data_IF_926377100968
#
_entry.id   IF_926377100968
#
_cell.length_a   1.000
_cell.length_b   1.000
_cell.length_c   1.000
_cell.angle_alpha   90.00
_cell.angle_beta   90.00
_cell.angle_gamma   90.00
#
_symmetry.space_group_name_H-M   'P 1'
#
loop_
_entity.id
_entity.type
_entity.pdbx_description
1 polymer ?
#
# COMPACT_ATOMS: atom_id res chain seq x y z
N UNK A 1 3.35 5.40 16.05
CA UNK A 1 4.73 5.27 15.98
C UNK A 1 5.09 4.43 15.86
N UNK A 2 6.43 3.90 14.68
CA UNK A 2 7.28 2.78 14.12
C UNK A 2 7.97 2.63 15.54
N UNK A 3 7.91 1.83 16.15
CA UNK A 3 8.52 1.01 17.25
C UNK A 3 8.77 -0.43 16.81
N UNK A 4 10.28 -0.04 16.17
CA UNK A 4 11.58 -1.09 16.37
C UNK A 4 12.41 -1.34 16.91
N UNK A 5 13.27 -2.82 17.12
CA UNK A 5 14.38 -2.66 17.60
C UNK A 5 15.57 -2.48 17.19
N UNK A 6 16.58 -1.43 17.89
CA UNK A 6 17.80 -0.47 17.22
C UNK A 6 18.31 -0.93 16.12
N UNK A 7 18.73 -2.14 16.33
CA UNK A 7 19.08 -2.89 15.11
C UNK A 7 18.58 -2.73 13.64
N UNK A 8 17.36 -2.38 13.76
CA UNK A 8 16.64 -2.23 12.03
C UNK A 8 16.92 -0.37 11.99
N UNK A 9 17.09 0.37 12.77
CA UNK A 9 17.38 1.26 12.34
C UNK A 9 18.91 1.95 12.06
N UNK A 10 19.99 0.81 12.54
CA UNK A 10 21.17 0.77 12.05
C UNK A 10 21.75 0.12 10.83
N UNK A 11 20.26 -0.27 10.55
CA UNK A 11 20.52 -0.60 8.46
C UNK A 11 20.93 0.55 7.85
N UNK A 12 19.80 1.60 8.43
CA UNK A 12 19.59 2.66 7.79
C UNK A 12 20.15 4.04 8.12
N UNK A 13 21.67 4.11 8.29
CA UNK A 13 21.89 5.32 8.23
C UNK A 13 21.61 6.72 7.41
N UNK A 14 21.36 7.71 8.19
CA UNK A 14 20.49 8.91 8.02
C UNK A 14 21.42 9.35 6.60
N UNK A 15 22.56 9.51 6.80
CA UNK A 15 23.30 10.01 5.66
C UNK A 15 23.54 9.53 4.45
N UNK A 16 23.04 8.52 4.65
CA UNK A 16 23.31 7.62 3.06
C UNK A 16 21.72 7.60 2.57
N UNK A 17 20.70 8.24 3.16
CA UNK A 17 19.24 7.88 3.03
C UNK A 17 19.17 9.36 1.67
N UNK A 18 18.83 8.60 0.48
CA UNK A 18 18.33 9.72 -0.36
C UNK A 18 16.78 9.71 -0.50
N UNK A 19 16.54 10.81 -0.52
CA UNK A 19 15.15 11.29 -0.79
C UNK A 19 15.09 11.18 -2.60
N UNK A 20 13.26 10.46 -2.98
CA UNK A 20 13.07 10.44 -3.94
C UNK A 20 13.04 12.16 -4.81
N UNK A 21 13.19 11.86 -6.07
CA UNK A 21 13.59 13.07 -6.89
C UNK A 21 12.22 13.72 -6.59
N UNK A 22 11.86 15.15 -6.79
CA UNK A 22 11.23 16.18 -6.82
C UNK A 22 10.19 15.63 -5.79
N UNK A 23 10.67 15.31 -4.22
CA UNK A 23 10.04 14.95 -3.01
C UNK A 23 9.24 17.12 -2.34
N UNK A 24 10.56 17.43 -2.64
CA UNK A 24 10.61 18.62 -1.79
C UNK A 24 10.07 19.76 -2.32
N UNK A 25 9.56 20.15 -4.10
CA UNK A 25 8.69 20.80 -4.22
C UNK A 25 7.64 20.68 -4.77
N UNK A 26 7.31 19.75 -4.61
CA UNK A 26 5.98 18.57 -5.43
C UNK A 26 4.43 19.52 -5.20
N UNK A 27 4.49 20.64 -4.79
CA UNK A 27 3.34 21.69 -4.90
C UNK A 27 2.67 22.38 -5.70
N UNK A 28 3.71 22.78 -6.30
CA UNK A 28 3.25 23.86 -7.88
C UNK A 28 2.37 23.84 -8.81
N UNK A 29 2.24 21.95 -9.01
CA UNK A 29 1.26 21.80 -9.77
C UNK A 29 -0.41 21.45 -9.11
N UNK A 30 0.21 21.55 -8.46
CA UNK A 30 -1.62 20.76 -7.16
C UNK A 30 -2.24 22.43 -6.69
N UNK A 31 -3.82 22.16 -6.33
CA UNK A 31 -4.16 22.87 -5.51
C UNK A 31 -4.21 22.03 -4.07
N UNK A 32 -3.73 22.57 -3.04
CA UNK A 32 -3.45 22.37 -1.83
C UNK A 32 -4.61 22.71 -0.89
N UNK A 33 -5.80 22.57 -0.86
CA UNK A 33 -6.93 23.14 -0.06
C UNK A 33 -6.43 23.03 1.36
N UNK A 34 -6.48 22.34 2.44
CA UNK A 34 -5.64 22.35 3.08
C UNK A 34 -4.21 23.46 3.85
N UNK A 35 -3.84 24.00 2.68
CA UNK A 35 -3.17 25.14 2.76
C UNK A 35 -3.85 26.42 3.10
N UNK A 36 -5.23 26.35 2.95
CA UNK A 36 -5.83 27.58 3.22
C UNK A 36 -6.43 27.62 4.42
N UNK A 37 -5.88 28.16 5.84
CA UNK A 37 -6.72 28.18 6.95
C UNK A 37 -8.25 28.69 6.95
N UNK A 38 -8.48 29.79 5.64
CA UNK A 38 -9.98 30.35 5.69
C UNK A 38 -11.25 29.47 5.03
N UNK A 39 -10.86 28.58 4.24
CA UNK A 39 -11.87 27.45 4.07
C UNK A 39 -12.24 26.48 5.32
N UNK A 40 -11.65 26.42 6.35
CA UNK A 40 -11.93 25.11 7.53
C UNK A 40 -11.12 24.01 7.12
N UNK A 41 -10.36 23.58 6.07
CA UNK A 41 -9.42 22.65 5.54
C UNK A 41 -7.97 22.66 6.62
N UNK A 42 -7.99 23.21 7.12
CA UNK A 42 -6.73 23.38 8.13
C UNK A 42 -6.39 22.59 9.09
N UNK A 43 -7.07 21.62 9.10
CA UNK A 43 -7.40 20.08 10.05
C UNK A 43 -6.46 19.27 9.32
N UNK A 44 -6.26 19.35 8.36
CA UNK A 44 -5.62 18.11 7.55
C UNK A 44 -4.88 17.11 8.59
N UNK A 45 -4.69 16.27 8.86
CA UNK A 45 -3.96 15.27 10.03
C UNK A 45 -2.35 15.38 8.82
N UNK A 46 -2.28 14.93 7.81
CA UNK A 46 -1.10 14.98 7.15
C UNK A 46 -0.29 16.29 6.65
N UNK A 47 -0.78 16.77 6.64
CA UNK A 47 -0.35 18.43 6.02
C UNK A 47 0.33 19.14 7.66
N UNK A 48 -0.82 19.07 8.37
CA UNK A 48 0.02 19.64 9.99
C UNK A 48 0.98 18.57 10.04
N UNK A 49 0.89 17.12 10.40
CA UNK A 49 2.30 16.69 10.89
C UNK A 49 3.24 16.83 9.81
N UNK A 50 3.02 17.14 8.08
CA UNK A 50 4.32 17.37 7.80
C UNK A 50 5.03 18.94 7.74
N UNK A 51 3.80 19.67 8.64
CA UNK A 51 4.47 21.16 9.00
C UNK A 51 5.59 21.00 10.26
N UNK A 52 4.68 20.02 11.36
CA UNK A 52 5.20 19.71 12.41
C UNK A 52 6.60 19.14 12.67
N UNK A 53 6.69 18.27 11.36
CA UNK A 53 8.17 17.36 11.15
C UNK A 53 9.49 18.78 10.61
N UNK A 54 8.67 19.34 9.52
CA UNK A 54 10.10 20.82 9.15
C UNK A 54 9.90 21.50 10.00
N UNK A 55 9.43 21.92 11.01
CA UNK A 55 9.41 22.99 11.98
C UNK A 55 10.22 22.41 13.27
N UNK A 56 10.43 20.91 13.48
CA UNK A 56 10.78 20.05 14.87
C UNK A 56 12.43 19.79 13.81
N UNK A 57 12.91 20.25 12.55
CA UNK A 57 14.15 19.73 12.17
C UNK A 57 14.58 20.99 11.43
N UNK A 58 13.94 22.13 11.86
CA UNK A 58 14.64 23.28 11.18
C UNK A 58 14.51 23.65 9.61
N UNK A 59 13.92 22.31 9.01
CA UNK A 59 13.90 22.33 7.17
C UNK A 59 13.30 20.93 7.27
N UNK A 60 12.68 20.75 5.92
CA UNK A 60 12.05 19.63 5.56
C UNK A 60 12.78 18.27 5.07
N UNK A 61 13.82 18.52 4.18
CA UNK A 61 14.58 17.50 4.48
C UNK A 61 15.34 16.62 5.62
N UNK A 62 16.20 17.07 6.62
CA UNK A 62 16.20 16.33 7.47
C UNK A 62 15.01 15.64 8.26
N UNK A 63 14.11 16.65 8.57
CA UNK A 63 12.84 15.45 9.14
C UNK A 63 12.30 14.63 8.00
N UNK A 64 12.18 14.48 6.46
CA UNK A 64 11.78 13.43 5.77
C UNK A 64 12.65 12.19 6.25
N UNK A 65 14.10 12.57 5.87
CA UNK A 65 15.33 11.63 6.15
C UNK A 65 15.10 10.76 7.40
N UNK A 66 14.76 11.50 8.52
CA UNK A 66 14.50 11.02 9.70
C UNK A 66 13.04 9.96 9.88
N UNK A 67 12.32 10.33 9.61
CA UNK A 67 10.91 9.87 8.93
C UNK A 67 11.11 8.71 8.01
N UNK A 68 11.57 8.51 7.11
CA UNK A 68 11.86 7.80 6.10
C UNK A 68 12.93 6.69 6.45
N UNK A 69 13.73 6.80 7.46
CA UNK A 69 14.82 6.16 8.40
C UNK A 69 13.92 4.85 9.43
N UNK A 70 13.14 5.80 10.40
CA UNK A 70 12.08 4.72 10.96
C UNK A 70 11.02 3.85 9.77
N UNK A 71 10.38 4.26 8.73
CA UNK A 71 9.54 3.81 7.87
C UNK A 71 10.79 2.50 7.15
N UNK A 72 11.66 2.72 6.83
CA UNK A 72 12.44 1.71 6.75
C UNK A 72 12.43 0.53 7.15
N UNK A 73 13.14 1.08 8.95
CA UNK A 73 13.54 0.34 9.73
C UNK A 73 12.10 -0.83 10.02
N UNK A 74 10.95 -0.23 10.20
CA UNK A 74 9.85 -0.82 10.52
C UNK A 74 9.07 -1.97 8.94
N UNK A 75 9.08 -1.38 8.21
CA UNK A 75 10.05 -2.12 6.29
C UNK A 75 10.58 -3.50 7.06
N UNK A 76 12.27 -3.44 7.52
CA UNK A 76 13.00 -4.33 7.49
C UNK A 76 12.56 -5.47 8.65
N UNK A 77 11.50 -4.76 9.95
CA UNK A 77 11.21 -5.64 10.83
C UNK A 77 9.86 -6.46 10.30
N UNK A 78 9.25 -6.33 9.44
CA UNK A 78 8.12 -6.47 8.92
C UNK A 78 8.60 -7.54 8.05
N UNK A 79 9.43 -7.77 6.96
CA UNK A 79 10.19 -8.27 6.26
C UNK A 79 10.75 -9.32 7.25
N UNK A 80 11.47 -9.56 8.11
CA UNK A 80 11.94 -10.52 9.16
C UNK A 80 10.73 -11.27 9.45
N UNK A 81 9.87 -10.75 9.92
CA UNK A 81 8.52 -11.60 10.43
C UNK A 81 7.81 -12.48 9.38
N UNK A 82 7.69 -11.61 8.00
CA UNK A 82 7.19 -12.37 6.72
C UNK A 82 7.83 -13.47 6.67
N UNK A 83 9.51 -13.43 6.79
CA UNK A 83 10.21 -14.45 6.56
C UNK A 83 10.21 -15.57 7.02
N UNK A 84 10.17 -15.30 8.79
CA UNK A 84 9.73 -16.25 9.74
C UNK A 84 8.82 -17.27 9.23
N UNK A 85 7.35 -16.33 9.47
CA UNK A 85 5.92 -16.99 8.26
C UNK A 85 6.16 -17.89 7.23
N UNK A 86 7.18 -17.75 6.20
CA UNK A 86 7.59 -18.01 5.01
C UNK A 86 8.59 -19.18 5.38
N UNK A 87 9.30 -19.63 6.16
CA UNK A 87 10.06 -20.63 6.28
C UNK A 87 9.41 -21.77 7.55
N UNK A 88 8.44 -20.87 8.41
CA UNK A 88 7.70 -22.45 9.26
C UNK A 88 6.61 -22.97 8.02
N UNK A 89 5.81 -22.02 6.78
CA UNK A 89 4.99 -22.90 6.04
C UNK A 89 6.24 -23.63 5.10
N UNK A 90 7.43 -23.75 4.73
CA UNK A 90 8.57 -24.38 4.43
C UNK A 90 8.67 -25.63 5.16
N UNK A 91 9.05 -25.40 6.59
CA UNK A 91 9.35 -26.44 7.27
C UNK A 91 8.32 -27.77 7.66
N UNK A 92 7.20 -27.19 7.52
CA UNK A 92 6.10 -27.80 8.00
C UNK A 92 5.38 -28.53 6.73
N UNK A 93 6.37 -28.92 5.54
CA UNK A 93 5.59 -29.09 4.28
C UNK A 93 4.79 -28.64 3.43
N UNK A 94 4.00 -27.90 4.07
CA UNK A 94 2.83 -26.97 3.73
C UNK A 94 3.24 -26.42 2.51
N UNK A 95 4.37 -26.12 1.74
CA UNK A 95 4.99 -25.01 0.41
C UNK A 95 3.85 -25.30 -0.64
N UNK A 96 4.03 -26.39 -1.24
CA UNK A 96 2.93 -27.13 -2.07
C UNK A 96 1.51 -27.08 -2.24
N UNK A 97 0.89 -26.78 -0.80
CA UNK A 97 -1.01 -26.49 -0.75
C UNK A 97 -0.70 -25.34 0.16
N UNK A 98 -0.18 -24.44 0.12
CA UNK A 98 -0.06 -22.92 1.02
C UNK A 98 -0.64 -21.66 -0.59
N UNK A 99 -1.64 -21.19 -0.69
CA UNK A 99 -1.18 -19.58 -1.03
C UNK A 99 -0.89 -18.54 0.13
N UNK A 100 0.04 -18.28 -0.41
CA UNK A 100 0.75 -17.01 0.21
C UNK A 100 0.71 -15.32 -0.82
N UNK A 101 0.05 -14.82 0.06
CA UNK A 101 -0.39 -13.65 -0.43
C UNK A 101 0.53 -12.41 0.52
N UNK A 102 1.01 -11.47 0.15
CA UNK A 102 2.05 -10.56 0.53
C UNK A 102 1.27 -9.01 -0.13
N UNK A 103 0.86 -8.18 0.86
CA UNK A 103 -0.20 -7.00 0.36
C UNK A 103 -0.02 -6.25 1.53
N UNK A 104 -0.98 -5.01 1.05
CA UNK A 104 -0.55 -3.68 1.93
C UNK A 104 -2.49 -3.06 2.01
N UNK A 105 -2.59 -2.55 3.19
CA UNK A 105 -4.32 -2.05 2.99
C UNK A 105 -3.98 -0.54 2.83
N UNK A 106 -2.82 0.29 2.21
CA UNK A 106 -2.57 1.41 1.64
C UNK A 106 -1.55 1.52 1.97
N UNK A 107 -1.01 2.76 0.75
CA UNK A 107 -0.03 2.84 0.83
C UNK A 107 0.85 4.12 1.87
N UNK A 108 1.87 4.92 1.55
CA UNK A 108 2.02 6.27 2.32
C UNK A 108 2.72 7.03 1.74
N UNK A 109 2.23 8.27 1.94
CA UNK A 109 3.11 9.85 1.34
C UNK A 109 3.90 9.75 2.60
N UNK A 110 4.94 10.13 2.00
CA UNK A 110 6.55 10.33 2.43
C UNK A 110 6.61 11.89 2.49
N UNK A 111 6.28 12.83 2.36
CA UNK A 111 6.66 14.29 2.06
C UNK A 111 6.20 14.54 0.67
N UNK A 112 5.50 13.95 -0.10
CA UNK A 112 5.10 14.65 -1.64
C UNK A 112 4.17 15.01 -1.18
N UNK A 113 4.10 16.29 -1.98
CA UNK A 113 2.71 17.23 -2.04
C UNK A 113 2.78 18.26 -0.61
N UNK A 114 3.89 18.18 0.11
CA UNK A 114 3.93 18.22 1.25
C UNK A 114 3.50 18.01 2.18
N UNK A 115 2.29 15.99 2.29
CA UNK A 115 1.94 15.53 2.95
C UNK A 115 2.88 14.35 3.09
N UNK A 116 2.00 14.07 5.12
CA UNK A 116 2.83 12.41 5.36
C UNK A 116 1.37 11.64 5.58
N UNK A 117 1.83 10.48 5.33
CA UNK A 117 1.19 9.29 6.13
C UNK A 117 -0.06 8.82 4.51
N UNK A 118 -1.54 8.62 4.70
CA UNK A 118 -2.21 8.26 3.25
C UNK A 118 -3.35 9.33 3.90
N UNK A 119 -4.54 8.85 3.45
CA UNK A 119 -5.87 9.92 3.02
C UNK A 119 -5.96 10.38 2.10
N UNK A 120 -4.79 10.22 1.19
CA UNK A 120 -4.74 11.21 -0.49
C UNK A 120 -5.47 9.86 -1.67
N UNK A 121 -5.37 11.04 -2.60
CA UNK A 121 -5.42 9.75 -3.99
C UNK A 121 -4.14 9.47 -4.65
N UNK A 122 -3.29 10.57 -4.30
CA UNK A 122 -1.89 10.13 -4.89
C UNK A 122 -1.50 8.65 -4.77
N UNK A 123 -0.67 8.59 -6.43
CA UNK A 123 0.23 7.22 -6.44
C UNK A 123 0.37 6.38 -5.35
N UNK A 124 1.14 7.60 -4.12
CA UNK A 124 2.53 6.75 -3.00
C UNK A 124 1.05 6.58 -2.08
N UNK A 125 -0.03 6.70 -1.83
CA UNK A 125 -1.41 6.42 -1.02
C UNK A 125 -2.25 5.12 -1.32
N UNK A 126 -2.06 5.30 -2.70
CA UNK A 126 -3.11 4.48 -3.08
C UNK A 126 -2.26 2.90 -3.71
N UNK A 127 -1.06 3.05 -4.36
CA UNK A 127 -0.18 2.26 -4.90
C UNK A 127 0.37 1.15 -3.53
N UNK A 128 -0.03 0.04 -3.83
CA UNK A 128 0.62 -1.16 -2.77
C UNK A 128 0.96 -2.35 -3.19
N UNK A 129 1.76 -3.05 -2.84
CA UNK A 129 2.36 -4.09 -2.80
C UNK A 129 1.00 -5.12 -3.17
N UNK A 130 1.20 -6.07 -4.46
CA UNK A 130 0.74 -7.40 -4.68
C UNK A 130 1.33 -8.51 -4.81
N UNK A 131 1.88 -9.12 -4.13
CA UNK A 131 2.82 -10.49 -4.51
C UNK A 131 2.03 -11.56 -4.11
N UNK A 132 1.93 -12.77 -4.80
CA UNK A 132 0.91 -14.01 -4.79
C UNK A 132 1.61 -15.17 -5.10
N UNK A 133 2.10 -16.14 -4.17
CA UNK A 133 2.29 -17.36 -4.69
C UNK A 133 1.25 -18.01 -4.41
N UNK A 134 0.97 -18.74 -5.63
CA UNK A 134 -0.28 -19.92 -5.92
C UNK A 134 0.70 -21.16 -6.41
N UNK A 135 1.05 -22.34 -5.58
CA UNK A 135 1.41 -23.29 -5.69
C UNK A 135 0.82 -24.11 -7.12
N UNK A 136 1.61 -24.56 -8.46
CA UNK A 136 1.36 -25.34 -9.66
C UNK A 136 0.36 -24.17 -10.22
N UNK A 137 0.54 -22.86 -9.99
CA UNK A 137 -0.48 -22.41 -11.15
C UNK A 137 0.77 -20.82 -11.25
N UNK A 138 1.19 -20.01 -9.97
CA UNK A 138 1.84 -19.08 -10.63
C UNK A 138 3.48 -19.30 -10.47
N UNK A 139 4.21 -18.79 -11.47
CA UNK A 139 5.53 -18.79 -11.74
C UNK A 139 6.57 -17.87 -10.83
N UNK A 140 7.57 -18.26 -10.42
CA UNK A 140 8.40 -17.71 -9.54
C UNK A 140 9.00 -16.58 -10.26
N UNK A 141 9.44 -15.38 -9.60
CA UNK A 141 9.79 -13.96 -10.41
C UNK A 141 9.08 -13.66 -11.91
N UNK A 142 7.70 -14.07 -11.78
CA UNK A 142 7.28 -13.29 -12.86
C UNK A 142 6.24 -11.85 -12.57
N UNK A 143 6.01 -10.84 -13.47
CA UNK A 143 5.46 -9.75 -13.41
C UNK A 143 4.12 -9.77 -13.99
N UNK A 144 3.69 -8.87 -13.58
CA UNK A 144 2.73 -7.92 -14.65
C UNK A 144 2.28 -6.63 -14.41
N UNK A 145 1.92 -5.95 -15.56
CA UNK A 145 1.98 -3.98 -15.89
C UNK A 145 0.34 -4.04 -15.26
N UNK A 146 -0.87 -5.20 -15.13
CA UNK A 146 -2.10 -5.06 -14.87
C UNK A 146 -2.14 -4.52 -13.80
N UNK A 147 -3.07 -3.50 -13.75
CA UNK A 147 -3.47 -3.01 -12.54
C UNK A 147 -4.69 -3.53 -11.85
N UNK A 148 -4.32 -3.95 -10.57
CA UNK A 148 -5.95 -4.74 -9.84
C UNK A 148 -5.61 -4.27 -8.44
N UNK A 149 -6.87 -4.68 -7.51
CA UNK A 149 -6.96 -3.95 -6.41
C UNK A 149 -7.45 -4.96 -5.55
N UNK A 150 -7.09 -4.17 -4.27
CA UNK A 150 -7.97 -5.76 -2.82
C UNK A 150 -9.43 -6.32 -3.33
N UNK A 151 -10.21 -5.55 -3.59
CA UNK A 151 -11.55 -6.52 -4.23
C UNK A 151 -11.14 -7.53 -4.92
N UNK A 152 -9.84 -7.63 -5.73
CA UNK A 152 -9.98 -9.12 -6.74
C UNK A 152 -9.45 -10.25 -5.61
N UNK A 153 -8.60 -9.95 -4.77
CA UNK A 153 -7.98 -10.82 -3.41
C UNK A 153 -9.16 -12.25 -3.26
N UNK A 154 -10.57 -11.61 -2.86
CA UNK A 154 -11.45 -12.38 -2.62
C UNK A 154 -12.01 -13.30 -3.82
N UNK A 155 -12.26 -13.12 -5.72
CA UNK A 155 -12.72 -13.26 -6.18
C UNK A 155 -11.42 -14.36 -6.67
N UNK A 156 -10.48 -13.55 -6.28
CA UNK A 156 -9.24 -15.02 -7.03
C UNK A 156 -9.43 -16.20 -5.67
N UNK A 157 -9.23 -16.05 -4.71
CA UNK A 157 -9.35 -17.19 -3.17
C UNK A 157 -10.15 -18.11 -3.63
N UNK A 158 -11.51 -17.59 -4.61
CA UNK A 158 -13.02 -18.64 -4.95
C UNK A 158 -12.14 -19.33 -5.90
N UNK A 159 -11.67 -18.74 -6.98
CA UNK A 159 -10.83 -19.55 -8.21
C UNK A 159 -10.03 -20.59 -7.80
N UNK A 160 -9.08 -20.03 -7.07
CA UNK A 160 -7.77 -20.69 -6.51
C UNK A 160 -7.83 -22.06 -6.18
N UNK A 161 -8.85 -21.69 -5.05
CA UNK A 161 -9.30 -22.88 -3.74
C UNK A 161 -11.03 -23.76 -4.48
N UNK A 162 -10.87 -23.23 -5.30
CA UNK A 162 -12.53 -24.22 -5.70
C UNK A 162 -13.33 -24.00 -5.06
N UNK A 163 -13.58 -22.76 -4.04
CA UNK A 163 -15.02 -22.43 -3.32
C UNK A 163 -15.93 -22.53 -3.55
N UNK A 164 -17.06 -23.17 -3.59
CA UNK A 164 -18.34 -23.33 -3.90
C UNK A 164 -19.48 -22.28 -2.78
N UNK A 165 -20.61 -21.96 -3.49
CA UNK A 165 -21.91 -21.42 -2.91
C UNK A 165 -22.12 -19.88 -3.49
N UNK A 166 -22.69 -19.43 -2.71
CA UNK A 166 -23.35 -17.97 -2.96
C UNK A 166 -22.48 -17.00 -2.04
N UNK A 167 -21.73 -16.23 -2.48
CA UNK A 167 -20.87 -15.44 -2.05
C UNK A 167 -21.55 -13.96 -0.93
N UNK A 168 -22.88 -14.12 -1.34
CA UNK A 168 -23.83 -13.21 -0.71
C UNK A 168 -24.46 -13.54 0.81
N UNK A 169 -24.61 -12.61 1.51
CA UNK A 169 -25.05 -12.67 2.70
C UNK A 169 -26.17 -13.58 2.68
N UNK A 170 -27.10 -13.09 1.56
CA UNK A 170 -28.44 -13.51 1.81
C UNK A 170 -29.24 -12.46 -0.01
N UNK A 171 -30.44 -13.02 0.07
CA UNK A 171 -30.79 -12.38 -1.44
C UNK A 171 -30.65 -11.09 -1.91
N UNK A 172 -30.86 -10.07 -1.18
CA UNK A 172 -30.33 -8.52 -1.03
C UNK A 172 -28.86 -8.07 -0.88
N UNK A 173 -27.99 -9.10 -1.32
CA UNK A 173 -26.62 -8.53 -0.92
C UNK A 173 -25.95 -8.41 -2.63
N UNK A 174 -25.16 -7.54 -2.59
CA UNK A 174 -24.62 -7.37 -3.75
C UNK A 174 -23.53 -8.55 -4.12
N UNK A 175 -23.32 -8.85 -5.86
CA UNK A 175 -22.38 -9.55 -6.08
C UNK A 175 -20.64 -8.99 -6.15
N UNK A 176 -19.84 -10.03 -6.22
CA UNK A 176 -18.66 -9.16 -5.59
C UNK A 176 -18.42 -8.44 -7.00
N UNK A 177 -17.75 -7.36 -6.70
CA UNK A 177 -17.34 -6.01 -8.27
C UNK A 177 -16.08 -6.42 -8.55
N UNK A 178 -15.10 -7.57 -7.91
CA UNK A 178 -13.73 -7.55 -8.33
C UNK A 178 -13.96 -9.35 -9.35
N UNK A 179 -12.52 -9.26 -9.29
CA UNK A 179 -12.22 -10.43 -10.78
C UNK A 179 -11.50 -11.22 -9.95
N UNK A 180 -11.01 -12.18 -11.02
CA UNK A 180 -10.16 -13.36 -10.73
C UNK A 180 -9.00 -13.17 -10.97
N UNK A 181 -7.34 -12.53 -10.28
CA UNK A 181 -6.42 -12.73 -11.08
C UNK A 181 -5.56 -14.19 -11.45
N UNK A 182 -6.61 -15.25 -11.66
CA UNK A 182 -5.68 -16.45 -11.62
C UNK A 182 -5.11 -16.42 -12.95
N UNK A 183 -5.84 -15.83 -14.07
CA UNK A 183 -5.02 -15.75 -15.73
C UNK A 183 -4.22 -14.87 -15.24
N UNK A 184 -3.57 -13.84 -14.78
CA UNK A 184 -2.66 -12.90 -14.83
C UNK A 184 -1.49 -14.18 -14.32
N UNK A 185 -1.99 -14.75 -12.63
CA UNK A 185 -0.89 -15.52 -12.36
C UNK A 185 -0.20 -16.72 -13.40
N UNK A 186 -1.39 -17.06 -14.09
CA UNK A 186 -0.57 -18.47 -15.14
C UNK A 186 0.10 -17.54 -15.99
N UNK A 187 -0.27 -16.86 -16.68
CA UNK A 187 0.40 -16.31 -17.81
C UNK A 187 0.56 -14.45 -17.70
N UNK A 188 1.54 -14.11 -16.76
CA UNK A 188 1.61 -12.53 -16.42
C UNK A 188 1.62 -11.92 -17.58
N UNK A 189 2.66 -12.37 -18.64
CA UNK A 189 2.79 -11.64 -20.18
C UNK A 189 1.84 -11.53 -21.11
N UNK A 190 0.89 -12.27 -20.62
CA UNK A 190 -0.29 -12.22 -21.78
C UNK A 190 -1.16 -10.89 -21.17
N UNK A 191 -1.27 -10.36 -20.25
CA UNK A 191 -2.12 -9.35 -19.68
C UNK A 191 -3.92 -9.75 -20.18
N UNK A 192 -3.80 -11.35 -20.13
CA UNK A 192 -5.98 -11.28 -20.39
C UNK A 192 -6.02 -11.65 -19.20
N UNK A 193 -7.15 -11.16 -19.01
CA UNK A 193 -7.86 -10.91 -17.31
C UNK A 193 -9.04 -10.18 -17.48
N UNK A 194 -10.32 -10.93 -17.39
CA UNK A 194 -11.83 -10.05 -17.52
C UNK A 194 -11.94 -8.99 -16.52
N UNK A 195 -10.48 -8.44 -15.45
CA UNK A 195 -10.62 -7.22 -14.89
C UNK A 195 -10.34 -5.70 -15.44
N UNK A 196 -10.82 -4.72 -14.95
CA UNK A 196 -10.60 -3.02 -15.80
C UNK A 196 -8.91 -2.79 -16.44
N UNK A 197 -8.80 -2.45 -17.14
CA UNK A 197 -7.85 -1.48 -17.54
C UNK A 197 -7.22 -0.66 -16.58
N UNK A 198 -7.97 -0.29 -15.11
CA UNK A 198 -7.38 0.87 -14.48
C UNK A 198 -8.19 0.21 -13.01
N UNK A 199 -7.42 0.34 -11.85
CA UNK A 199 -7.92 0.66 -10.16
C UNK A 199 -8.10 1.42 -10.38
N UNK A 200 -9.49 1.55 -9.51
CA UNK A 200 -10.12 3.04 -9.10
C UNK A 200 -9.95 2.63 -7.76
N UNK A 201 -9.30 4.24 -7.33
CA UNK A 201 -9.17 4.62 -5.61
C UNK A 201 -10.37 5.66 -5.43
N UNK A 202 -11.15 5.62 -4.20
CA UNK A 202 -11.68 6.50 -3.83
C UNK A 202 -11.92 7.00 -2.57
N UNK A 203 -11.87 7.86 -1.96
CA UNK A 203 -11.96 8.99 -0.86
C UNK A 203 -13.27 9.39 -0.89
N UNK A 204 -13.93 8.82 0.79
CA UNK A 204 -14.84 9.36 0.82
C UNK A 204 -14.98 10.80 1.76
N UNK A 205 -14.65 12.36 0.91
CA UNK A 205 -14.84 13.29 1.73
C UNK A 205 -16.52 13.72 1.47
N UNK A 206 -16.74 13.31 3.10
CA UNK A 206 -18.41 13.27 3.21
C UNK A 206 -18.14 14.81 3.83
N UNK A 207 -19.70 15.90 3.24
CA UNK A 207 -19.99 16.89 4.15
C UNK A 207 -18.92 17.11 5.42
N UNK A 208 -17.88 17.71 5.86
CA UNK A 208 -17.54 18.13 7.13
C UNK A 208 -19.14 19.00 7.42
N UNK A 209 -19.81 18.52 8.44
CA UNK A 209 -20.99 18.80 9.05
C UNK A 209 -22.21 19.59 8.41
N UNK A 210 -22.93 19.13 8.55
CA UNK A 210 -24.53 19.27 8.00
C UNK A 210 -24.71 18.87 9.62
N UNK A 211 -24.59 19.77 10.46
CA UNK A 211 -25.68 19.39 11.85
C UNK A 211 -26.22 21.02 12.04
#
# INVERSE_FOLDING_TARGET
>A
PIHVPQEYFDRFPVDKLLLPAGILNDLDDTYLKSADPSDGSGDDKGYRYYKLLEESYGSSEPGIKAFLRAYLAGVAAVDDCIGTVIDAVEENGLADNTIIIVTSDHGWDMGQKGYLFKNTLWEDSARIPMIIRAPGISQAGQRTQQPVSLIDIYPTLIDLCNLQGDTRKNAQGAPLDGFSMRPLLADPSSGNWDGPEGALTMRFAGPKNNH
#
